data_IF_601831712834
#
_entry.id   IF_601831712834
#
_cell.length_a   1.000
_cell.length_b   1.000
_cell.length_c   1.000
_cell.angle_alpha   90.00
_cell.angle_beta   90.00
_cell.angle_gamma   90.00
#
_symmetry.space_group_name_H-M   'P 1'
#
loop_
_entity.id
_entity.type
_entity.pdbx_description
1 polymer ?
#
# COMPACT_ATOMS: atom_id res chain seq x y z
N UNK A 1 5.59 -22.31 4.11
CA UNK A 1 4.99 -21.59 4.66
C UNK A 1 3.34 -21.33 4.55
N UNK A 2 2.93 -21.22 6.37
CA UNK A 2 1.81 -20.78 6.23
C UNK A 2 1.17 -19.58 5.41
N UNK A 3 -0.05 -19.78 5.08
CA UNK A 3 -0.56 -18.41 3.85
C UNK A 3 -1.33 -18.34 5.02
N UNK A 4 -1.00 -16.55 5.48
CA UNK A 4 -2.08 -15.89 6.10
C UNK A 4 -3.45 -16.44 6.29
N UNK A 5 -4.48 -16.35 7.41
CA UNK A 5 -6.36 -16.44 6.65
C UNK A 5 -6.29 -15.29 5.48
N UNK A 6 -5.98 -13.90 5.58
CA UNK A 6 -6.31 -13.00 5.00
C UNK A 6 -5.97 -13.05 3.22
N UNK A 7 -4.95 -13.99 3.38
CA UNK A 7 -4.14 -14.40 1.43
C UNK A 7 -5.25 -15.59 1.32
N UNK A 8 -5.51 -16.74 2.15
CA UNK A 8 -6.12 -17.83 1.85
C UNK A 8 -7.51 -17.23 0.91
N UNK A 9 -8.21 -16.29 1.70
CA UNK A 9 -9.63 -15.30 1.40
C UNK A 9 -9.31 -14.91 0.38
N UNK A 10 -8.55 -14.19 0.20
CA UNK A 10 -7.87 -13.43 -1.37
C UNK A 10 -7.83 -14.13 -2.44
N UNK A 11 -7.41 -15.37 -2.10
CA UNK A 11 -7.05 -16.63 -2.91
C UNK A 11 -8.41 -17.19 -3.72
N UNK A 12 -8.96 -17.20 -2.71
CA UNK A 12 -10.85 -17.86 -2.82
C UNK A 12 -11.74 -17.19 -3.64
N UNK A 13 -11.42 -15.94 -3.05
CA UNK A 13 -12.52 -15.03 -3.96
C UNK A 13 -11.92 -14.31 -5.83
N UNK A 14 -10.28 -15.01 -5.83
CA UNK A 14 -10.32 -14.21 -7.24
C UNK A 14 -10.70 -15.51 -7.87
N UNK A 15 -10.14 -16.48 -7.10
CA UNK A 15 -10.69 -18.07 -8.02
C UNK A 15 -12.38 -17.81 -8.34
N UNK A 16 -13.37 -17.54 -7.49
CA UNK A 16 -14.45 -17.67 -7.68
C UNK A 16 -14.80 -16.35 -8.69
N UNK A 17 -14.23 -15.36 -8.46
CA UNK A 17 -14.52 -14.39 -9.72
C UNK A 17 -14.10 -15.38 -10.92
N UNK A 18 -13.34 -15.55 -10.81
CA UNK A 18 -12.46 -15.82 -12.36
C UNK A 18 -13.39 -17.07 -12.92
N UNK A 19 -13.71 -17.91 -12.22
CA UNK A 19 -14.80 -18.96 -12.36
C UNK A 19 -16.06 -18.34 -12.93
N UNK A 20 -16.59 -17.33 -12.83
CA UNK A 20 -17.90 -16.49 -12.87
C UNK A 20 -17.99 -15.50 -14.00
N UNK A 21 -16.84 -15.09 -14.26
CA UNK A 21 -16.45 -13.99 -15.12
C UNK A 21 -15.78 -14.06 -16.70
N UNK A 22 -14.77 -15.08 -16.47
CA UNK A 22 -13.90 -15.58 -17.41
C UNK A 22 -14.21 -16.99 -18.18
N UNK A 23 -14.44 -17.07 -19.78
CA UNK A 23 -14.24 -18.08 -20.09
C UNK A 23 -13.53 -19.56 -19.35
N UNK A 24 -14.21 -20.57 -19.93
CA UNK A 24 -13.38 -21.98 -19.57
C UNK A 24 -12.28 -22.07 -20.57
N UNK A 25 -12.54 -22.13 -21.66
CA UNK A 25 -11.53 -21.78 -22.94
C UNK A 25 -11.22 -20.61 -23.78
N UNK A 26 -10.19 -19.96 -23.58
CA UNK A 26 -9.53 -18.96 -24.91
C UNK A 26 -9.91 -19.13 -25.61
N UNK A 27 -10.28 -18.30 -27.00
CA UNK A 27 -10.58 -18.18 -28.14
C UNK A 27 -8.95 -18.31 -28.58
N UNK A 28 -8.46 -19.40 -29.28
CA UNK A 28 -7.12 -19.45 -30.24
C UNK A 28 -7.11 -18.37 -30.59
N UNK A 29 -7.76 -17.63 -32.03
CA UNK A 29 -8.29 -17.09 -32.85
C UNK A 29 -8.54 -15.70 -32.37
N UNK A 30 -8.66 -15.25 -31.24
CA UNK A 30 -8.94 -13.85 -30.18
C UNK A 30 -10.78 -13.63 -30.70
N UNK A 31 -11.70 -14.45 -31.41
CA UNK A 31 -12.95 -14.40 -31.16
C UNK A 31 -13.78 -14.33 -29.77
N UNK A 32 -13.98 -12.92 -29.56
CA UNK A 32 -15.03 -12.96 -28.20
C UNK A 32 -15.70 -12.13 -28.91
N UNK A 33 -17.19 -12.93 -28.28
CA UNK A 33 -18.34 -11.91 -28.38
C UNK A 33 -18.38 -10.84 -27.20
N UNK A 34 -19.20 -10.02 -27.75
CA UNK A 34 -19.25 -8.52 -26.78
C UNK A 34 -19.60 -9.23 -25.73
N UNK A 35 -20.63 -9.79 -25.37
CA UNK A 35 -20.79 -9.93 -23.85
C UNK A 35 -19.60 -10.66 -23.03
N UNK A 36 -18.91 -11.71 -23.65
CA UNK A 36 -17.37 -12.13 -23.17
C UNK A 36 -16.13 -10.61 -22.92
N UNK A 37 -16.45 -9.94 -23.67
CA UNK A 37 -15.66 -9.07 -23.31
C UNK A 37 -15.72 -8.27 -22.46
N UNK A 38 -17.43 -7.81 -22.23
CA UNK A 38 -18.18 -6.99 -20.98
C UNK A 38 -17.85 -7.96 -19.65
N UNK A 39 -18.10 -9.51 -19.75
CA UNK A 39 -17.73 -9.81 -18.48
C UNK A 39 -16.03 -9.82 -18.22
N UNK A 40 -15.16 -9.85 -19.08
CA UNK A 40 -14.19 -9.88 -18.79
C UNK A 40 -13.65 -8.20 -17.70
N UNK A 41 -13.71 -7.43 -18.73
CA UNK A 41 -13.84 -5.94 -17.86
C UNK A 41 -14.64 -6.03 -16.50
N UNK A 42 -15.58 -6.58 -16.62
CA UNK A 42 -16.51 -6.88 -14.87
C UNK A 42 -15.43 -7.67 -13.91
N UNK A 43 -14.67 -8.80 -14.67
CA UNK A 43 -13.99 -9.32 -14.16
C UNK A 43 -12.81 -8.71 -13.07
N UNK A 44 -11.79 -8.14 -14.36
CA UNK A 44 -10.98 -6.85 -14.14
C UNK A 44 -11.44 -5.98 -12.99
N UNK A 45 -12.08 -5.63 -13.03
CA UNK A 45 -13.03 -4.15 -12.35
C UNK A 45 -13.03 -4.87 -10.70
N UNK A 46 -13.06 -6.15 -10.38
CA UNK A 46 -13.83 -6.64 -9.16
C UNK A 46 -12.80 -7.53 -8.85
N UNK A 47 -11.58 -8.08 -9.80
CA UNK A 47 -10.40 -8.14 -9.40
C UNK A 47 -9.55 -7.51 -8.62
N UNK A 48 -9.52 -5.96 -8.94
CA UNK A 48 -8.71 -5.16 -8.52
C UNK A 48 -9.11 -4.56 -7.29
N UNK A 49 -10.83 -4.53 -6.89
CA UNK A 49 -11.18 -4.25 -5.81
C UNK A 49 -11.06 -5.20 -4.87
N UNK A 50 -11.06 -6.31 -4.87
CA UNK A 50 -10.97 -7.60 -4.17
C UNK A 50 -9.24 -7.58 -3.61
N UNK A 51 -8.15 -7.18 -4.45
CA UNK A 51 -6.81 -7.04 -4.53
C UNK A 51 -6.37 -5.49 -3.24
N UNK A 52 -7.14 -4.45 -4.16
CA UNK A 52 -6.93 -3.49 -3.11
C UNK A 52 -7.40 -3.46 -1.92
N UNK A 53 -8.56 -4.37 -1.55
CA UNK A 53 -9.42 -4.23 -0.03
C UNK A 53 -8.46 -5.18 0.86
N UNK A 54 -7.71 -5.84 0.33
CA UNK A 54 -6.08 -7.00 1.04
C UNK A 54 -5.16 -6.01 1.19
N UNK A 55 -4.83 -5.26 0.14
CA UNK A 55 -3.65 -4.40 0.55
C UNK A 55 -4.03 -3.59 1.49
N UNK A 56 -5.58 -2.93 1.63
CA UNK A 56 -5.67 -2.20 2.66
C UNK A 56 -6.05 -2.81 3.98
N UNK A 57 -6.35 -3.79 4.10
CA UNK A 57 -6.28 -4.60 5.22
C UNK A 57 -4.95 -4.39 6.11
N UNK A 58 -3.79 -4.92 4.86
CA UNK A 58 -2.51 -5.08 5.50
C UNK A 58 -1.93 -4.54 5.81
N UNK A 59 -1.75 -3.02 4.55
CA UNK A 59 -1.62 -1.63 4.98
C UNK A 59 -1.96 -1.37 6.62
N UNK A 60 -3.46 -1.29 6.75
CA UNK A 60 -4.00 -0.89 8.39
C UNK A 60 -3.29 -1.90 9.46
N UNK A 61 -2.95 -2.87 9.20
CA UNK A 61 -2.35 -3.87 10.00
C UNK A 61 -0.65 -3.23 10.55
N UNK A 62 -0.38 -2.92 9.29
CA UNK A 62 0.79 -2.22 9.79
C UNK A 62 0.62 -0.58 10.10
N UNK A 63 -0.03 0.03 9.78
CA UNK A 63 -0.04 1.59 10.55
C UNK A 63 -0.16 1.06 11.95
N UNK A 64 -1.30 0.64 11.66
CA UNK A 64 -1.68 0.03 13.98
C UNK A 64 -0.28 -0.23 14.43
N UNK A 65 0.31 -0.94 14.49
CA UNK A 65 1.45 -1.82 14.80
C UNK A 65 2.59 -0.47 14.90
N UNK A 66 2.82 0.39 13.73
CA UNK A 66 3.27 1.64 13.98
C UNK A 66 3.03 2.19 14.70
N UNK A 67 2.05 2.77 15.26
CA UNK A 67 0.71 3.81 15.89
C UNK A 67 1.28 2.77 17.31
N UNK A 68 0.89 1.94 17.66
CA UNK A 68 1.60 1.18 19.10
C UNK A 68 2.80 1.72 19.81
N UNK A 69 4.11 1.48 18.67
CA UNK A 69 5.10 1.52 19.03
C UNK A 69 5.56 3.28 19.44
N UNK A 70 5.01 4.18 18.51
CA UNK A 70 4.57 5.38 18.88
C UNK A 70 4.18 5.48 20.29
N UNK A 71 2.72 5.01 20.56
CA UNK A 71 2.12 5.81 21.71
C UNK A 71 2.83 4.94 22.99
N UNK A 72 3.95 3.71 23.07
CA UNK A 72 4.50 2.77 24.22
C UNK A 72 5.53 3.79 23.68
N UNK A 73 6.63 4.20 23.23
CA UNK A 73 7.90 4.35 23.79
C UNK A 73 8.27 6.30 22.82
N UNK A 74 7.29 6.87 22.15
CA UNK A 74 7.30 8.19 21.59
C UNK A 74 8.03 7.94 20.25
N UNK A 75 8.22 7.34 19.45
CA UNK A 75 9.07 6.85 18.43
C UNK A 75 8.54 6.77 16.98
N UNK A 76 8.99 7.96 16.71
CA UNK A 76 7.80 8.37 14.90
C UNK A 76 9.14 7.33 13.69
N UNK A 77 8.07 6.34 13.22
CA UNK A 77 8.14 5.35 11.76
C UNK A 77 7.83 6.09 10.45
N UNK A 78 8.94 5.84 10.01
CA UNK A 78 8.38 6.15 8.20
C UNK A 78 7.04 5.62 7.97
N UNK A 79 6.62 5.00 8.54
CA UNK A 79 5.20 4.52 7.76
C UNK A 79 4.22 5.51 8.66
N UNK A 80 4.17 6.00 9.44
CA UNK A 80 3.50 7.38 10.36
C UNK A 80 3.41 8.37 9.59
N UNK A 81 5.00 8.78 9.37
CA UNK A 81 5.26 10.31 8.51
C UNK A 81 4.36 9.72 6.87
N UNK A 82 4.68 8.78 6.73
CA UNK A 82 3.54 8.43 5.15
C UNK A 82 2.00 8.41 5.42
N UNK A 83 2.15 8.26 6.63
CA UNK A 83 0.21 8.16 6.50
C UNK A 83 0.33 9.81 7.06
N UNK A 84 0.82 10.58 7.72
CA UNK A 84 0.35 11.92 7.40
C UNK A 84 0.54 12.82 6.73
N UNK A 85 1.79 12.83 5.57
CA UNK A 85 1.68 13.47 4.30
C UNK A 85 1.09 13.12 3.53
N UNK A 86 0.21 12.09 3.67
CA UNK A 86 -0.93 11.47 2.76
C UNK A 86 -2.26 12.20 3.21
N UNK A 87 -2.72 12.02 4.47
CA UNK A 87 -3.72 12.02 5.10
C UNK A 87 -4.35 13.80 4.67
N UNK A 88 -3.57 14.83 4.35
CA UNK A 88 -4.09 15.79 3.62
C UNK A 88 -3.68 17.22 5.23
N UNK A 89 -3.79 16.49 6.12
CA UNK A 89 -3.68 17.27 7.86
C UNK A 89 -2.18 17.82 7.40
N UNK A 90 -2.30 18.96 8.13
CA UNK A 90 -1.14 20.14 8.11
C UNK A 90 -1.23 19.79 9.89
N UNK A 91 0.29 19.70 10.45
CA UNK A 91 0.48 19.75 12.00
C UNK A 91 0.65 21.30 11.87
N UNK A 92 -0.16 21.65 13.04
CA UNK A 92 0.55 22.99 13.79
C UNK A 92 1.95 23.59 13.32
N UNK A 93 2.06 24.57 13.32
CA UNK A 93 3.94 24.97 13.16
C UNK A 93 4.45 24.24 14.44
N UNK A 94 5.25 23.42 15.04
CA UNK A 94 5.98 23.46 16.60
C UNK A 94 5.77 24.57 17.34
N UNK A 95 5.40 24.39 18.42
CA UNK A 95 5.49 25.82 19.80
C UNK A 95 6.94 26.20 19.60
N UNK A 96 6.87 27.50 20.01
CA UNK A 96 8.48 28.17 19.84
C UNK A 96 8.98 27.61 20.93
N UNK A 97 8.46 26.77 22.26
CA UNK A 97 9.24 25.94 22.82
C UNK A 97 10.19 24.97 22.69
N UNK A 98 9.98 24.46 21.15
CA UNK A 98 10.75 23.07 21.02
C UNK A 98 12.21 23.86 20.36
N UNK A 99 13.08 22.95 21.69
CA UNK A 99 14.64 23.42 20.72
C UNK A 99 14.81 22.00 20.15
N UNK A 100 15.85 22.33 19.06
CA UNK A 100 16.25 23.50 18.40
C UNK A 100 15.41 24.60 17.42
N UNK A 101 15.58 25.43 17.48
CA UNK A 101 14.63 26.40 16.19
C UNK A 101 14.83 26.27 15.44
N UNK A 102 16.44 25.55 14.73
CA UNK A 102 17.27 25.33 13.58
C UNK A 102 17.92 23.82 13.86
N UNK A 103 17.42 22.64 12.43
CA UNK A 103 18.26 21.96 12.81
C UNK A 103 19.66 22.44 12.42
N UNK A 104 20.72 22.28 13.31
CA UNK A 104 22.06 22.29 13.19
C UNK A 104 22.75 22.33 11.29
N UNK A 105 22.23 23.33 10.75
CA UNK A 105 22.58 23.42 9.43
C UNK A 105 24.57 23.25 9.04
N UNK A 106 25.05 22.55 10.00
CA UNK A 106 26.61 22.30 9.98
C UNK A 106 26.56 20.41 9.83
N UNK A 107 26.09 19.82 8.85
CA UNK A 107 26.27 18.85 8.78
C UNK A 107 27.44 19.02 7.62
N UNK A 108 28.93 18.48 8.19
CA UNK A 108 30.00 18.43 7.67
C UNK A 108 29.97 18.05 6.12
N UNK A 109 30.06 19.00 5.02
CA UNK A 109 29.84 18.36 3.33
C UNK A 109 30.34 16.85 3.10
N UNK A 110 31.17 16.14 3.92
CA UNK A 110 31.93 15.27 3.91
C UNK A 110 30.23 14.10 3.96
N UNK A 111 29.79 14.01 4.68
CA UNK A 111 28.71 13.19 5.17
C UNK A 111 27.87 13.42 3.64
N UNK A 112 27.66 14.48 3.22
CA UNK A 112 26.68 14.35 2.16
C UNK A 112 26.94 14.01 1.00
N UNK A 113 28.06 13.42 0.22
CA UNK A 113 28.20 12.36 -1.00
C UNK A 113 28.07 11.45 -1.33
N UNK A 114 26.83 11.54 -1.92
CA UNK A 114 26.30 10.49 -2.62
C UNK A 114 27.49 9.92 -3.39
N UNK A 115 27.85 8.93 -3.22
CA UNK A 115 29.03 8.34 -4.14
C UNK A 115 28.17 7.51 -5.31
N UNK A 116 28.03 7.98 -6.18
CA UNK A 116 27.80 7.79 -7.54
C UNK A 116 28.44 6.55 -7.85
N UNK A 117 27.95 4.88 -7.54
CA UNK A 117 29.43 4.43 -7.80
C UNK A 117 28.54 4.02 -9.50
N UNK A 118 30.16 3.92 -10.08
CA UNK A 118 30.54 3.47 -11.90
C UNK A 118 29.84 2.01 -11.99
#
# INVERSE_FOLDING_TARGET
>A
MPKSLRFRQLTKELNRLKKQFLPRKFSEINEYSERQLALTFAYRVFAHAEIESYLEDRVWDTVLTAKKIWDNQGKASGVLLCVIAFSGQEMEAPPDTLTPLKGKKNLPEDKLKITNGT
#
